data_IF_438903733075
#
_entry.id   IF_438903733075
#
_cell.length_a   1.000
_cell.length_b   1.000
_cell.length_c   1.000
_cell.angle_alpha   90.00
_cell.angle_beta   90.00
_cell.angle_gamma   90.00
#
_symmetry.space_group_name_H-M   'P 1'
#
loop_
_entity.id
_entity.type
_entity.pdbx_description
1 polymer ?
#
# COMPACT_ATOMS: atom_id res chain seq x y z
N UNK A 1 13.50 51.65 21.92
CA UNK A 1 12.61 50.29 21.83
C UNK A 1 11.70 50.12 21.01
N UNK A 2 10.14 50.62 20.79
CA UNK A 2 9.45 50.37 19.48
C UNK A 2 10.02 50.54 18.58
N UNK A 3 10.52 51.14 17.67
CA UNK A 3 10.75 51.34 16.37
C UNK A 3 11.74 49.96 15.91
N UNK A 4 13.05 49.61 17.08
CA UNK A 4 13.34 48.32 16.97
C UNK A 4 12.74 47.13 16.60
N UNK A 5 11.87 46.96 17.45
CA UNK A 5 10.78 45.91 17.36
C UNK A 5 10.11 45.71 16.42
N UNK A 6 9.47 46.86 15.38
CA UNK A 6 8.85 46.87 14.38
C UNK A 6 9.69 46.64 13.48
N UNK A 7 11.17 47.07 13.27
CA UNK A 7 11.93 46.18 12.19
C UNK A 7 12.46 44.68 12.39
N UNK A 8 12.66 44.13 13.43
CA UNK A 8 12.66 43.33 13.94
C UNK A 8 11.50 42.29 13.41
N UNK A 9 10.42 42.48 13.87
CA UNK A 9 9.06 41.84 13.03
C UNK A 9 9.02 42.38 11.19
N UNK A 10 9.05 43.13 11.17
CA UNK A 10 9.22 43.12 9.62
C UNK A 10 10.53 42.25 8.92
N UNK A 11 11.43 42.64 9.39
CA UNK A 11 12.40 41.44 8.56
C UNK A 11 11.99 39.80 9.26
N UNK A 12 11.48 39.65 10.26
CA UNK A 12 11.31 38.33 10.40
C UNK A 12 10.30 37.75 9.88
N UNK A 13 9.03 39.04 9.46
CA UNK A 13 7.54 38.64 8.14
C UNK A 13 8.45 38.66 6.97
N UNK A 14 9.64 39.09 6.13
CA UNK A 14 9.50 39.47 4.58
C UNK A 14 10.92 38.22 5.12
N UNK A 15 11.22 37.51 6.02
CA UNK A 15 12.43 36.00 6.31
C UNK A 15 10.73 34.83 5.18
N UNK A 16 10.26 34.83 6.22
CA UNK A 16 9.14 34.04 6.30
C UNK A 16 8.39 33.74 5.06
N UNK A 17 8.10 34.96 4.48
CA UNK A 17 7.55 35.16 3.16
C UNK A 17 8.68 34.63 2.08
N UNK A 18 9.94 34.74 2.10
CA UNK A 18 10.67 34.31 1.06
C UNK A 18 11.10 33.18 1.19
N UNK A 19 10.62 32.33 2.60
CA UNK A 19 10.96 31.00 2.47
C UNK A 19 9.52 30.34 2.05
N UNK A 20 8.61 30.98 2.38
CA UNK A 20 6.94 30.65 1.49
C UNK A 20 7.16 30.58 0.44
N UNK A 21 7.41 31.67 -0.54
CA UNK A 21 7.46 31.82 -1.80
C UNK A 21 8.77 30.55 -2.34
N UNK A 22 9.95 30.50 -1.56
CA UNK A 22 10.88 29.38 -2.38
C UNK A 22 10.61 28.19 -1.90
N UNK A 23 9.30 27.58 -0.88
CA UNK A 23 8.78 26.46 -0.65
C UNK A 23 8.00 25.85 -2.05
N UNK A 24 7.11 27.12 -2.31
CA UNK A 24 6.11 27.53 -3.50
C UNK A 24 6.56 26.74 -4.58
N UNK A 25 7.52 28.22 -5.05
CA UNK A 25 8.58 27.81 -6.22
C UNK A 25 9.11 26.20 -6.02
N UNK A 26 9.32 25.94 -4.99
CA UNK A 26 10.37 24.67 -4.95
C UNK A 26 9.01 23.53 -5.64
N UNK A 27 8.03 23.32 -4.94
CA UNK A 27 7.06 22.11 -4.92
C UNK A 27 5.84 22.45 -6.17
N UNK A 28 6.15 23.91 -7.03
CA UNK A 28 5.42 23.93 -8.04
C UNK A 28 6.73 23.88 -9.20
N UNK A 29 7.61 23.75 -9.29
CA UNK A 29 8.61 23.04 -10.78
C UNK A 29 8.77 22.00 -10.65
N UNK A 30 8.22 21.49 -12.47
CA UNK A 30 8.70 20.31 -12.94
C UNK A 30 10.04 19.60 -12.70
N UNK A 31 9.83 18.51 -13.02
CA UNK A 31 11.43 17.94 -13.31
C UNK A 31 11.47 17.54 -14.93
N UNK A 32 12.15 18.47 -15.42
CA UNK A 32 12.37 18.08 -17.25
C UNK A 32 13.47 16.93 -17.88
N UNK A 33 14.30 16.58 -16.56
CA UNK A 33 15.29 15.73 -16.85
C UNK A 33 14.73 14.05 -17.67
N UNK A 34 13.19 14.00 -17.40
CA UNK A 34 12.55 12.64 -17.70
C UNK A 34 12.55 12.75 -19.31
N UNK A 35 13.45 12.05 -19.76
CA UNK A 35 13.50 11.57 -21.29
C UNK A 35 13.01 12.26 -22.16
N UNK A 36 13.33 11.43 -23.26
CA UNK A 36 13.14 11.86 -24.83
C UNK A 36 11.93 10.70 -24.97
N UNK A 37 10.48 11.41 -25.64
CA UNK A 37 9.88 10.10 -25.74
C UNK A 37 10.03 8.89 -26.46
N UNK A 38 10.01 7.45 -26.21
CA UNK A 38 10.11 6.04 -26.83
C UNK A 38 10.17 6.37 -28.11
N UNK A 39 10.97 5.61 -28.77
CA UNK A 39 10.67 5.29 -30.39
C UNK A 39 9.73 4.64 -30.68
N UNK A 40 8.80 4.85 -31.85
CA UNK A 40 7.60 4.05 -32.30
C UNK A 40 8.13 2.62 -32.02
N UNK A 41 7.82 1.92 -31.38
CA UNK A 41 7.36 0.30 -31.02
C UNK A 41 6.14 0.49 -31.95
N UNK A 42 5.87 -1.04 -32.18
CA UNK A 42 4.88 -1.41 -32.55
C UNK A 42 3.82 -1.73 -31.32
N UNK A 43 2.83 -0.58 -32.67
CA UNK A 43 1.72 -0.21 -31.36
C UNK A 43 1.11 -1.55 -30.66
N UNK A 44 0.52 -2.30 -31.38
CA UNK A 44 0.02 -3.57 -30.83
C UNK A 44 0.94 -4.05 -29.02
N UNK A 45 2.31 -4.47 -29.56
CA UNK A 45 3.18 -4.59 -28.59
C UNK A 45 3.27 -3.25 -27.48
N UNK A 46 3.12 -2.02 -27.72
CA UNK A 46 2.82 -0.94 -27.05
C UNK A 46 1.55 -1.27 -25.81
N UNK A 47 0.56 -1.31 -26.73
CA UNK A 47 -0.75 -1.45 -25.86
C UNK A 47 -0.62 -2.99 -24.73
N UNK A 48 -0.31 -3.56 -25.65
CA UNK A 48 -0.13 -5.09 -24.60
C UNK A 48 0.89 -4.77 -23.27
N UNK A 49 1.94 -4.02 -23.74
CA UNK A 49 2.79 -3.93 -22.38
C UNK A 49 1.77 -2.84 -21.28
N UNK A 50 1.37 -1.93 -21.89
CA UNK A 50 0.71 -0.98 -21.18
C UNK A 50 -0.36 -1.69 -20.56
N UNK A 51 -0.94 -2.71 -21.00
CA UNK A 51 -1.94 -3.75 -20.54
C UNK A 51 -1.59 -4.11 -19.36
N UNK A 52 -0.24 -4.94 -19.57
CA UNK A 52 0.31 -5.64 -18.26
C UNK A 52 0.80 -4.79 -16.98
N UNK A 53 1.12 -3.60 -17.69
CA UNK A 53 1.81 -2.18 -16.39
C UNK A 53 0.66 -1.90 -15.79
N UNK A 54 -0.22 -1.79 -16.66
CA UNK A 54 -2.16 -1.16 -15.62
C UNK A 54 -2.27 -1.90 -14.73
N UNK A 55 -1.93 -3.37 -15.32
CA UNK A 55 -2.70 -4.23 -13.83
C UNK A 55 -1.82 -4.21 -12.71
N UNK A 56 -0.47 -4.55 -13.18
CA UNK A 56 0.99 -4.72 -12.27
C UNK A 56 0.63 -3.17 -11.30
N UNK A 57 0.20 -1.93 -11.98
CA UNK A 57 0.41 -0.78 -11.00
C UNK A 57 -1.22 -0.87 -10.72
N UNK A 58 -2.31 -1.90 -10.90
CA UNK A 58 -3.68 -1.94 -10.08
C UNK A 58 -4.21 -0.49 -10.16
N UNK A 59 -4.57 0.05 -10.98
CA UNK A 59 -4.93 1.47 -11.75
C UNK A 59 -6.68 1.36 -11.50
N UNK A 60 -6.75 -0.18 -11.87
CA UNK A 60 -8.38 -0.59 -12.04
C UNK A 60 -8.92 -0.05 -10.27
N UNK A 61 -8.49 -0.32 -9.21
CA UNK A 61 -8.21 -0.62 -7.85
C UNK A 61 -8.59 0.83 -7.30
N UNK A 62 -8.48 1.94 -7.96
CA UNK A 62 -8.66 3.38 -7.83
C UNK A 62 -9.67 3.90 -8.64
N UNK A 63 -9.67 3.60 -9.93
CA UNK A 63 -10.35 4.35 -11.25
C UNK A 63 -11.64 3.15 -11.33
N UNK A 64 -12.06 2.46 -10.16
CA UNK A 64 -13.19 1.75 -11.10
C UNK A 64 -14.03 1.44 -9.71
N UNK A 65 -15.02 2.10 -9.73
CA UNK A 65 -15.77 2.23 -8.51
C UNK A 65 -16.41 0.69 -8.71
N UNK A 66 -16.76 -0.06 -6.92
CA UNK A 66 -17.83 -1.15 -7.19
C UNK A 66 -18.94 -0.98 -8.34
N UNK A 67 -18.76 -2.47 -9.03
CA UNK A 67 -20.07 -2.32 -10.06
C UNK A 67 -19.65 -1.30 -10.55
N UNK A 68 -19.04 -0.22 -10.90
CA UNK A 68 -18.74 0.66 -11.76
C UNK A 68 -18.13 -0.34 -13.28
N UNK A 69 -17.59 0.90 -14.21
CA UNK A 69 -17.24 0.34 -15.20
C UNK A 69 -15.92 0.44 -15.39
N UNK A 70 -14.95 0.22 -16.29
CA UNK A 70 -13.32 -0.72 -15.94
C UNK A 70 -12.83 0.87 -16.24
N UNK A 71 -12.08 1.47 -15.34
CA UNK A 71 -11.52 3.16 -15.47
C UNK A 71 -12.25 4.26 -15.58
N UNK A 72 -13.71 4.57 -15.27
CA UNK A 72 -14.91 5.38 -14.88
C UNK A 72 -14.44 6.23 -13.92
N UNK A 73 -13.37 5.87 -13.02
CA UNK A 73 -13.62 6.65 -11.70
C UNK A 73 -14.49 6.23 -10.70
N UNK A 74 -14.68 6.88 -9.78
CA UNK A 74 -15.44 7.01 -8.82
C UNK A 74 -15.26 6.26 -7.33
N UNK A 75 -14.48 5.66 -7.25
CA UNK A 75 -13.56 4.61 -6.01
C UNK A 75 -13.18 6.12 -4.57
N UNK A 76 -14.32 5.24 -3.91
CA UNK A 76 -13.81 6.60 -2.42
C UNK A 76 -12.53 6.01 -1.86
N UNK A 77 -11.95 7.04 -1.54
CA UNK A 77 -10.21 6.56 -1.02
C UNK A 77 -10.75 7.04 0.62
N UNK A 78 -10.63 6.69 1.31
CA UNK A 78 -10.98 7.26 2.88
C UNK A 78 -9.33 7.57 3.27
N UNK A 79 -9.09 8.85 3.82
CA UNK A 79 -7.87 9.11 4.23
C UNK A 79 -8.35 9.88 5.76
N UNK A 80 -7.38 10.37 6.75
CA UNK A 80 -7.35 10.84 7.60
C UNK A 80 -7.91 12.47 7.70
N UNK A 81 -7.63 12.97 6.52
CA UNK A 81 -7.69 14.04 5.97
C UNK A 81 -9.46 14.68 4.95
N UNK A 82 -10.35 13.28 5.07
CA UNK A 82 -11.20 13.13 4.69
C UNK A 82 -11.41 12.24 3.10
N UNK A 83 -12.71 11.99 2.58
CA UNK A 83 -12.49 11.31 1.14
C UNK A 83 -11.75 11.73 -0.31
N UNK A 84 -11.04 11.40 -0.87
CA UNK A 84 -10.68 11.27 -2.23
C UNK A 84 -11.61 10.42 -3.06
N UNK A 85 -11.90 11.23 -4.35
CA UNK A 85 -12.44 10.34 -5.68
C UNK A 85 -11.39 9.65 -6.43
N UNK A 86 -11.00 8.63 -7.23
CA UNK A 86 -10.51 8.13 -8.14
C UNK A 86 -11.26 9.04 -9.58
N UNK A 87 -10.59 9.32 -10.12
CA UNK A 87 -11.02 9.91 -11.58
C UNK A 87 -11.23 9.14 -12.34
N UNK A 88 -12.17 9.34 -14.19
CA UNK A 88 -12.35 8.83 -15.37
C UNK A 88 -10.74 9.06 -15.57
N UNK A 89 -10.23 8.12 -16.18
CA UNK A 89 -9.10 7.77 -16.78
C UNK A 89 -9.68 7.06 -17.97
N UNK A 90 -10.99 7.09 -18.66
CA UNK A 90 -11.20 6.36 -19.61
C UNK A 90 -10.86 7.35 -21.05
N UNK A 91 -10.81 7.28 -22.16
CA UNK A 91 -10.37 8.07 -23.26
C UNK A 91 -11.55 8.95 -23.46
N UNK A 92 -12.86 8.87 -22.78
CA UNK A 92 -13.58 10.36 -22.79
C UNK A 92 -13.23 11.01 -22.72
N UNK A 93 -13.57 11.79 -24.25
CA UNK A 93 -13.21 13.26 -24.36
C UNK A 93 -13.65 14.61 -23.35
N UNK A 94 -14.83 14.48 -22.85
CA UNK A 94 -15.50 15.50 -21.83
C UNK A 94 -15.05 15.21 -20.75
N UNK A 95 -15.15 13.91 -19.83
CA UNK A 95 -14.87 13.45 -18.59
C UNK A 95 -13.95 12.35 -17.99
N UNK A 96 -13.23 11.82 -19.10
CA UNK A 96 -11.80 11.39 -18.83
C UNK A 96 -10.64 11.78 -19.88
N UNK A 97 -9.50 11.39 -20.32
CA UNK A 97 -8.16 11.62 -20.47
C UNK A 97 -8.56 11.83 -22.16
N UNK A 98 -9.62 11.58 -23.03
CA UNK A 98 -9.42 11.44 -24.09
C UNK A 98 -8.63 12.80 -25.19
N UNK A 99 -9.17 13.90 -24.19
CA UNK A 99 -8.41 14.94 -24.72
C UNK A 99 -6.56 14.92 -24.54
N UNK A 100 -6.11 14.61 -23.88
CA UNK A 100 -4.76 13.81 -23.00
C UNK A 100 -3.79 13.13 -24.27
N UNK A 101 -2.66 14.19 -24.28
CA UNK A 101 -1.57 13.95 -25.42
C UNK A 101 -0.65 12.32 -23.83
N UNK A 102 0.62 11.85 -24.63
CA UNK A 102 1.65 11.41 -23.87
C UNK A 102 2.11 12.01 -22.98
N UNK A 103 2.12 13.47 -23.28
CA UNK A 103 2.63 14.13 -22.37
C UNK A 103 2.17 14.85 -20.91
N UNK A 104 0.88 15.02 -21.12
CA UNK A 104 0.09 15.07 -20.06
C UNK A 104 -0.08 14.15 -19.04
N UNK A 105 -0.06 12.88 -20.07
CA UNK A 105 -0.25 11.75 -19.32
C UNK A 105 0.95 11.70 -18.22
N UNK A 106 2.53 11.71 -18.64
CA UNK A 106 3.40 12.06 -18.54
C UNK A 106 3.95 12.50 -17.14
N UNK A 107 3.31 14.02 -17.39
CA UNK A 107 3.07 15.00 -16.22
C UNK A 107 2.42 14.23 -15.36
N UNK A 108 1.70 14.07 -15.06
CA UNK A 108 0.55 13.32 -14.46
C UNK A 108 1.24 12.03 -13.07
N UNK A 109 1.42 10.78 -14.22
CA UNK A 109 2.58 10.18 -13.13
C UNK A 109 4.50 10.68 -12.74
N UNK A 110 4.51 11.28 -13.44
CA UNK A 110 6.02 12.25 -13.01
C UNK A 110 5.89 12.92 -12.08
N UNK A 111 5.35 13.83 -12.65
CA UNK A 111 5.49 15.14 -11.71
C UNK A 111 4.57 15.90 -10.99
N UNK A 112 3.21 14.68 -10.90
CA UNK A 112 1.96 14.75 -10.26
C UNK A 112 0.87 16.16 -10.24
N UNK A 113 1.32 15.79 -11.38
CA UNK A 113 -0.03 17.50 -12.09
C UNK A 113 -0.70 16.77 -13.25
N UNK A 114 -2.07 17.46 -13.17
CA UNK A 114 -3.07 17.01 -14.62
C UNK A 114 -2.41 18.09 -15.12
N UNK A 115 -3.25 17.59 -16.64
CA UNK A 115 -3.62 18.83 -18.32
C UNK A 115 -3.53 19.83 -17.72
N UNK A 116 -4.40 20.82 -16.63
CA UNK A 116 -4.35 22.29 -16.47
C UNK A 116 -3.96 22.07 -15.69
N UNK A 117 -2.59 21.83 -15.16
CA UNK A 117 -1.66 22.44 -14.19
C UNK A 117 -1.85 22.33 -13.08
N UNK A 118 -2.85 21.83 -12.25
CA UNK A 118 -3.67 21.76 -11.21
C UNK A 118 -2.56 20.38 -10.33
N UNK A 119 -2.02 20.73 -9.32
CA UNK A 119 -1.32 19.80 -8.58
C UNK A 119 -2.23 18.67 -7.72
N UNK A 120 -1.94 17.18 -8.21
CA UNK A 120 -2.36 16.41 -7.47
C UNK A 120 -2.14 15.67 -6.41
N UNK A 121 -3.08 15.19 -5.45
CA UNK A 121 -3.20 14.72 -4.11
C UNK A 121 -2.36 13.47 -3.93
N UNK A 122 -1.58 13.44 -2.80
CA UNK A 122 -0.31 12.20 -3.29
C UNK A 122 -1.35 10.83 -2.82
N UNK A 123 -2.72 10.47 -2.39
CA UNK A 123 -3.18 9.47 -2.92
C UNK A 123 -3.12 8.64 -4.02
N UNK A 124 -3.06 9.93 -5.35
CA UNK A 124 -2.32 9.33 -6.26
C UNK A 124 -0.96 9.11 -6.17
N UNK A 125 -0.35 8.24 -6.42
CA UNK A 125 1.09 7.56 -5.81
C UNK A 125 1.78 8.13 -6.81
N UNK A 126 2.25 9.40 -7.04
CA UNK A 126 3.22 9.85 -7.77
C UNK A 126 4.41 10.19 -7.40
N UNK A 127 4.59 10.06 -6.01
CA UNK A 127 6.04 10.11 -5.06
C UNK A 127 6.55 8.43 -5.72
N UNK A 128 5.93 7.02 -6.16
CA UNK A 128 6.51 6.00 -6.70
C UNK A 128 6.65 6.19 -8.17
N UNK A 129 5.55 6.70 -8.65
CA UNK A 129 5.35 6.51 -9.75
C UNK A 129 6.26 7.57 -10.79
N UNK A 130 6.65 8.65 -10.62
CA UNK A 130 8.02 9.39 -10.98
C UNK A 130 9.20 8.38 -11.27
N UNK A 131 9.63 7.31 -10.65
CA UNK A 131 10.62 6.07 -10.80
C UNK A 131 9.99 5.55 -12.60
N UNK A 132 8.98 5.48 -12.57
CA UNK A 132 8.56 4.87 -13.74
C UNK A 132 9.43 5.87 -15.35
N UNK A 133 9.56 4.78 -15.85
CA UNK A 133 10.33 5.55 -17.18
C UNK A 133 9.31 6.07 -18.04
N UNK A 134 9.59 6.67 -18.88
CA UNK A 134 8.88 7.12 -20.07
C UNK A 134 8.13 6.40 -21.16
N UNK A 135 8.97 5.42 -21.39
CA UNK A 135 8.41 4.35 -22.17
C UNK A 135 7.20 3.61 -21.82
N UNK A 136 7.02 3.22 -20.31
CA UNK A 136 6.58 2.42 -19.56
C UNK A 136 5.49 3.47 -19.70
N UNK A 137 5.44 4.57 -19.19
CA UNK A 137 4.40 5.81 -19.17
C UNK A 137 3.49 5.89 -20.63
N UNK A 138 4.29 5.85 -21.71
CA UNK A 138 3.88 5.87 -23.36
C UNK A 138 2.94 4.74 -23.33
N UNK A 139 3.53 3.15 -23.04
CA UNK A 139 2.73 2.34 -22.98
C UNK A 139 1.41 2.14 -22.13
N UNK A 140 1.03 2.60 -21.19
CA UNK A 140 0.24 2.57 -20.36
C UNK A 140 -0.78 3.55 -21.15
N UNK A 141 -0.23 5.07 -21.46
CA UNK A 141 -1.17 5.94 -22.36
C UNK A 141 -1.70 4.81 -23.16
N UNK A 142 -1.10 4.54 -23.97
CA UNK A 142 -1.52 3.90 -25.21
C UNK A 142 -2.68 2.33 -24.97
N UNK A 143 -2.38 1.86 -23.70
CA UNK A 143 -3.52 0.84 -23.59
C UNK A 143 -4.43 1.71 -22.86
N UNK A 144 -4.64 2.62 -22.19
CA UNK A 144 -5.99 3.29 -21.56
C UNK A 144 -6.76 3.95 -22.87
N UNK A 145 -5.68 4.48 -23.85
CA UNK A 145 -6.16 4.64 -25.36
C UNK A 145 -7.29 3.83 -25.66
N UNK A 146 -7.24 2.60 -25.57
CA UNK A 146 -8.05 1.28 -26.14
C UNK A 146 -9.23 0.71 -25.41
N UNK A 147 -9.01 1.70 -24.46
CA UNK A 147 -10.64 1.16 -23.25
C UNK A 147 -11.73 2.06 -23.87
N UNK A 148 -12.89 1.59 -23.13
CA UNK A 148 -14.33 1.30 -23.87
C UNK A 148 -14.00 3.22 -22.97
N UNK A 149 -14.55 4.48 -23.59
CA UNK A 149 -14.87 6.11 -23.49
C UNK A 149 -16.64 5.43 -22.35
N UNK A 150 -16.15 6.32 -21.08
CA UNK A 150 -17.43 5.77 -20.84
C UNK A 150 -17.28 7.86 -20.10
N UNK A 151 -18.67 8.35 -20.80
CA UNK A 151 -18.83 9.66 -20.49
C UNK A 151 -19.74 9.60 -18.43
N UNK A 152 -18.55 9.24 -17.57
CA UNK A 152 -18.94 10.02 -15.99
C UNK A 152 -18.25 10.66 -15.55
N UNK A 153 -18.46 11.59 -14.93
CA UNK A 153 -17.96 13.04 -14.45
C UNK A 153 -17.48 12.60 -13.16
N UNK A 154 -16.10 13.08 -13.21
CA UNK A 154 -15.16 12.53 -11.43
C UNK A 154 -16.11 13.45 -10.62
N UNK A 155 -16.28 13.01 -9.40
CA UNK A 155 -16.98 12.77 -8.55
C UNK A 155 -15.58 13.94 -7.81
N UNK A 156 -16.14 15.18 -6.80
CA UNK A 156 -15.83 16.15 -6.07
C UNK A 156 -14.97 15.65 -4.90
N UNK A 157 -13.79 15.62 -4.42
CA UNK A 157 -13.53 15.20 -3.18
C UNK A 157 -13.77 16.04 -2.01
N UNK A 158 -13.74 15.52 -0.88
CA UNK A 158 -14.90 15.60 0.48
C UNK A 158 -13.31 15.95 1.25
N UNK A 159 -12.46 16.82 0.99
CA UNK A 159 -11.62 16.87 2.34
C UNK A 159 -11.85 18.21 3.19
N UNK A 160 -11.51 18.13 4.39
CA UNK A 160 -11.51 18.93 5.55
C UNK A 160 -10.48 19.96 5.46
N UNK A 161 -11.19 21.39 5.88
CA UNK A 161 -9.93 22.56 5.97
C UNK A 161 -8.90 22.23 6.63
N UNK A 162 -7.53 22.41 6.60
CA UNK A 162 -7.14 23.46 4.88
C UNK A 162 -6.84 22.30 4.19
N UNK A 163 -7.03 20.96 4.05
CA UNK A 163 -6.26 20.07 3.24
C UNK A 163 -7.59 19.89 1.92
N UNK A 164 -8.39 20.62 1.68
CA UNK A 164 -9.58 21.22 0.38
C UNK A 164 -8.47 21.91 -0.43
N UNK A 165 -7.52 22.87 0.17
CA UNK A 165 -6.89 24.02 -0.64
C UNK A 165 -5.47 23.55 -1.09
N UNK A 166 -5.90 23.19 -2.27
CA UNK A 166 -5.04 22.45 -3.59
C UNK A 166 -3.78 23.35 -3.36
N UNK A 167 -3.73 24.49 -3.39
CA UNK A 167 -2.55 25.34 -3.40
C UNK A 167 -0.96 24.76 -2.29
N UNK A 168 -1.71 24.49 -1.24
CA UNK A 168 -1.08 23.80 -0.19
C UNK A 168 -0.50 22.67 -0.58
N UNK A 169 -0.50 21.84 -1.56
CA UNK A 169 0.27 20.59 -2.12
C UNK A 169 1.48 21.08 -2.58
N UNK A 170 1.91 22.39 -2.65
CA UNK A 170 2.97 22.62 -3.30
C UNK A 170 3.98 22.67 -2.14
N UNK A 171 3.70 23.02 -0.97
CA UNK A 171 4.34 23.26 0.18
C UNK A 171 5.06 21.62 0.36
N UNK A 172 3.46 20.92 0.76
CA UNK A 172 3.78 19.46 1.13
C UNK A 172 4.74 18.59 -0.32
N UNK A 173 4.42 18.98 -1.16
CA UNK A 173 5.45 18.61 -2.46
C UNK A 173 6.96 19.16 -2.48
N UNK A 174 7.02 20.14 -1.70
CA UNK A 174 8.49 20.61 -1.69
C UNK A 174 9.16 20.05 -0.51
N UNK A 175 8.59 19.49 0.26
CA UNK A 175 9.18 18.89 2.02
C UNK A 175 9.21 17.17 1.52
N UNK A 176 8.35 16.74 0.77
CA UNK A 176 8.61 14.86 0.43
C UNK A 176 8.34 14.63 -0.49
N UNK A 177 8.50 15.47 -1.90
CA UNK A 177 8.56 15.09 -3.03
C UNK A 177 9.88 15.04 -3.68
N UNK A 178 10.77 13.83 -4.61
CA UNK A 178 11.43 14.52 -5.06
C UNK A 178 11.25 13.48 -6.60
N UNK A 179 11.14 14.04 -7.07
CA UNK A 179 10.61 13.72 -8.91
C UNK A 179 12.06 12.80 -9.07
N UNK A 180 12.02 12.05 -10.25
CA UNK A 180 13.55 11.18 -11.01
C UNK A 180 12.69 9.87 -11.50
N UNK A 181 13.16 9.89 -12.41
CA UNK A 181 13.52 8.32 -12.87
C UNK A 181 14.27 7.43 -12.34
N UNK A 182 13.62 6.18 -12.31
CA UNK A 182 14.67 5.14 -11.96
C UNK A 182 15.79 4.40 -12.94
N UNK A 183 16.98 5.43 -11.78
CA UNK A 183 18.02 4.02 -12.39
C UNK A 183 18.59 3.10 -12.15
N UNK A 184 19.02 2.08 -12.58
CA UNK A 184 19.58 0.83 -12.74
C UNK A 184 20.79 0.85 -11.58
N UNK A 185 21.21 0.09 -11.05
CA UNK A 185 22.65 -0.15 -10.21
C UNK A 185 23.32 -0.85 -10.66
N UNK A 186 24.53 -0.21 -11.52
CA UNK A 186 25.30 -1.10 -12.00
C UNK A 186 26.38 -2.08 -11.15
N UNK A 187 25.78 -1.54 -10.23
CA UNK A 187 26.45 -2.98 -8.90
C UNK A 187 25.62 -3.97 -8.65
N UNK A 188 24.40 -4.11 -8.91
CA UNK A 188 23.51 -5.09 -8.56
C UNK A 188 23.01 -6.34 -10.35
N UNK A 189 22.69 -7.29 -10.13
CA UNK A 189 21.97 -8.17 -11.21
C UNK A 189 20.88 -7.51 -11.67
N UNK A 190 20.33 -7.78 -13.26
CA UNK A 190 19.36 -7.23 -13.70
C UNK A 190 18.08 -7.60 -12.88
N UNK A 191 17.92 -8.61 -12.48
CA UNK A 191 16.53 -9.38 -11.91
C UNK A 191 16.37 -8.67 -10.48
N UNK A 192 17.59 -8.19 -10.00
CA UNK A 192 17.42 -7.20 -8.67
C UNK A 192 17.05 -5.72 -9.05
N UNK A 193 17.92 -5.36 -10.16
CA UNK A 193 17.31 -4.06 -10.24
C UNK A 193 15.73 -3.67 -10.75
N UNK A 194 15.57 -5.19 -11.86
CA UNK A 194 13.75 -5.02 -12.04
C UNK A 194 13.24 -4.95 -11.44
N UNK A 195 13.05 -5.85 -10.10
CA UNK A 195 12.91 -6.10 -8.74
C UNK A 195 12.11 -4.60 -8.51
N UNK A 196 13.16 -3.56 -7.98
CA UNK A 196 13.54 -2.59 -7.61
C UNK A 196 12.78 -1.48 -8.34
N UNK A 197 12.61 -1.86 -9.57
CA UNK A 197 12.27 -0.99 -10.61
C UNK A 197 10.29 -1.04 -10.04
N UNK A 198 9.98 -2.18 -10.22
CA UNK A 198 8.78 -2.77 -9.94
C UNK A 198 8.10 -2.22 -8.48
N UNK A 199 8.84 -2.31 -7.46
CA UNK A 199 8.70 -2.52 -6.10
C UNK A 199 8.53 -0.67 -5.39
N UNK A 200 9.61 -0.08 -5.77
CA UNK A 200 9.60 1.09 -6.04
C UNK A 200 9.13 1.95 -6.73
N UNK A 201 8.42 1.95 -8.09
CA UNK A 201 7.69 2.55 -8.70
C UNK A 201 6.08 1.60 -8.89
N UNK A 202 5.84 1.68 -10.16
CA UNK A 202 4.55 1.20 -10.30
C UNK A 202 4.10 0.17 -9.40
N UNK A 203 4.50 -0.82 -8.37
CA UNK A 203 4.14 -1.34 -7.55
C UNK A 203 3.67 -0.51 -6.25
N UNK A 204 4.28 0.56 -6.41
CA UNK A 204 3.89 1.52 -4.79
C UNK A 204 3.99 0.94 -3.75
N UNK A 205 3.94 -0.31 -3.62
CA UNK A 205 4.74 -1.04 -1.98
C UNK A 205 4.85 -0.25 -0.84
N UNK A 206 5.17 1.16 -1.36
CA UNK A 206 5.74 1.57 0.33
C UNK A 206 4.40 2.41 0.17
N UNK A 207 3.15 2.54 -0.62
CA UNK A 207 1.98 3.42 -0.20
C UNK A 207 1.22 2.86 1.31
N UNK A 208 1.68 1.13 0.82
CA UNK A 208 0.67 0.89 2.03
C UNK A 208 1.97 0.28 3.61
N UNK A 209 3.43 0.02 2.90
CA UNK A 209 4.29 -1.11 3.45
C UNK A 209 5.48 0.13 3.79
N UNK A 210 5.48 1.59 3.75
CA UNK A 210 6.16 2.34 4.74
C UNK A 210 5.04 3.09 5.78
N UNK A 211 5.84 3.60 6.98
CA UNK A 211 5.10 4.30 7.81
C UNK A 211 4.98 5.76 7.23
N UNK A 212 3.71 6.29 7.98
CA UNK A 212 3.36 7.73 7.60
C UNK A 212 4.01 8.76 8.66
N UNK A 213 3.85 9.94 7.92
CA UNK A 213 3.36 11.29 9.16
C UNK A 213 2.39 11.43 9.39
N UNK A 214 2.16 12.60 10.28
CA UNK A 214 1.22 13.26 10.23
C UNK A 214 0.46 13.85 8.95
N UNK A 215 1.42 13.93 7.93
CA UNK A 215 1.06 15.11 6.76
C UNK A 215 0.76 13.89 5.80
N UNK A 216 0.62 12.35 6.62
CA UNK A 216 0.50 11.57 4.92
C UNK A 216 1.71 10.95 4.26
N UNK A 217 2.77 11.89 4.62
CA UNK A 217 3.70 11.91 3.55
C UNK A 217 4.38 10.26 4.25
N UNK A 218 5.05 9.32 3.30
CA UNK A 218 5.54 8.26 3.72
C UNK A 218 7.48 8.92 4.58
N UNK A 219 7.51 7.92 4.87
CA UNK A 219 9.16 8.38 5.79
C UNK A 219 10.26 7.54 5.02
N UNK A 220 10.79 7.92 4.06
CA UNK A 220 11.66 7.17 3.15
C UNK A 220 12.97 6.43 4.11
N UNK A 221 13.35 7.23 5.05
CA UNK A 221 14.52 6.51 6.20
C UNK A 221 14.11 5.35 6.64
N UNK A 222 12.62 5.04 6.88
CA UNK A 222 12.15 3.81 7.50
C UNK A 222 12.24 2.78 6.30
N UNK A 223 11.96 3.15 5.27
CA UNK A 223 12.16 2.19 4.14
C UNK A 223 10.88 1.52 3.97
N UNK A 224 10.75 0.38 3.79
CA UNK A 224 9.58 -0.44 3.93
C UNK A 224 9.01 -1.03 5.55
N UNK A 225 9.37 -0.24 6.50
CA UNK A 225 9.00 -0.78 7.69
C UNK A 225 8.05 -1.01 8.35
N UNK A 226 6.52 -1.09 7.13
CA UNK A 226 5.29 -1.44 7.58
C UNK A 226 4.29 -0.44 8.19
N UNK A 227 3.44 -0.40 8.01
CA UNK A 227 2.71 0.93 8.65
C UNK A 227 1.12 0.90 8.47
N UNK A 228 0.40 1.29 9.67
CA UNK A 228 -0.65 1.65 9.77
C UNK A 228 -1.71 1.94 8.47
N UNK A 229 -2.50 1.08 7.75
CA UNK A 229 -3.05 2.01 6.28
C UNK A 229 -4.20 2.51 6.96
N UNK A 230 -4.00 3.90 6.67
CA UNK A 230 -5.25 4.44 7.57
C UNK A 230 -6.26 4.82 6.61
N UNK A 231 -7.59 4.77 7.47
CA UNK A 231 -8.67 4.77 6.95
C UNK A 231 -9.47 3.27 6.60
N UNK A 232 -8.54 2.18 6.75
CA UNK A 232 -9.15 0.95 6.21
C UNK A 232 -8.97 -0.04 7.70
N UNK A 233 -8.02 0.57 8.75
CA UNK A 233 -7.64 -0.01 9.54
C UNK A 233 -7.28 -1.80 9.76
N UNK A 234 -6.06 -1.28 8.90
CA UNK A 234 -5.07 -2.85 8.78
C UNK A 234 -3.61 -1.86 8.55
N UNK A 235 -2.96 -3.12 9.18
CA UNK A 235 -1.65 -2.94 9.30
C UNK A 235 -1.15 -3.76 8.42
N UNK A 236 -0.50 -3.09 7.03
CA UNK A 236 0.73 -3.27 6.27
C UNK A 236 1.88 -4.18 7.03
N UNK A 237 2.93 -5.14 6.79
CA UNK A 237 3.36 -5.61 7.34
C UNK A 237 4.96 -4.99 7.16
N UNK A 238 6.26 -5.29 7.69
CA UNK A 238 7.28 -4.75 7.37
C UNK A 238 8.23 -5.65 6.36
N UNK A 239 8.40 -5.52 4.73
CA UNK A 239 8.90 -5.74 3.72
C UNK A 239 10.66 -6.43 4.19
N UNK A 240 10.94 -5.60 5.37
CA UNK A 240 12.58 -6.23 5.15
C UNK A 240 12.74 -7.25 5.64
N UNK A 241 14.00 -7.67 5.68
CA UNK A 241 14.64 -8.86 5.83
C UNK A 241 14.85 -9.18 7.52
N UNK A 242 13.58 -8.76 8.49
CA UNK A 242 13.81 -8.97 9.73
C UNK A 242 12.88 -10.42 10.25
N UNK A 243 13.24 -12.11 10.82
CA UNK A 243 12.78 -12.95 10.83
C UNK A 243 11.69 -13.44 11.85
N UNK A 244 11.56 -12.08 12.72
CA UNK A 244 10.15 -12.03 13.42
C UNK A 244 9.03 -11.59 12.87
N UNK A 245 9.17 -9.92 11.81
CA UNK A 245 8.29 -9.03 11.98
C UNK A 245 8.24 -8.97 10.46
N UNK A 246 9.13 -9.60 10.11
CA UNK A 246 9.07 -9.58 8.25
C UNK A 246 9.54 -10.69 7.21
N UNK A 247 10.48 -10.30 6.05
CA UNK A 247 10.39 -11.63 5.07
C UNK A 247 11.97 -12.12 5.80
N UNK A 248 12.23 -12.28 6.35
CA UNK A 248 13.55 -13.22 6.60
C UNK A 248 13.91 -14.41 6.56
N UNK A 249 12.48 -15.14 7.04
CA UNK A 249 12.46 -16.46 6.62
C UNK A 249 11.96 -16.63 5.53
N UNK A 250 11.97 -16.01 4.83
CA UNK A 250 11.22 -16.24 3.45
C UNK A 250 12.22 -16.52 2.32
N UNK A 251 11.96 -17.21 1.48
CA UNK A 251 12.68 -17.12 -0.18
C UNK A 251 12.00 -16.01 -1.14
N UNK A 252 12.82 -15.41 -1.76
CA UNK A 252 12.40 -14.77 -3.06
C UNK A 252 11.53 -15.76 -3.98
N UNK A 253 11.37 -16.65 -3.98
CA UNK A 253 10.02 -17.98 -4.47
C UNK A 253 9.15 -17.93 -3.33
N UNK A 254 9.11 -17.87 -1.83
CA UNK A 254 7.55 -17.79 -1.48
C UNK A 254 6.98 -16.41 -1.44
N UNK A 255 7.98 -15.13 -1.56
CA UNK A 255 7.62 -14.06 -1.97
C UNK A 255 6.50 -14.09 -3.68
N UNK A 256 7.35 -14.50 -4.37
CA UNK A 256 6.66 -14.87 -5.72
C UNK A 256 5.49 -15.33 -5.45
N UNK A 257 5.72 -16.26 -5.01
CA UNK A 257 3.85 -17.34 -5.02
C UNK A 257 3.19 -16.52 -4.31
N UNK A 258 3.52 -16.11 -3.10
CA UNK A 258 2.31 -15.13 -2.34
C UNK A 258 1.86 -13.91 -3.34
N UNK A 259 1.95 -13.15 -3.78
CA UNK A 259 2.41 -12.22 -5.42
C UNK A 259 1.84 -12.99 -5.99
N UNK A 260 1.66 -14.29 -6.54
CA UNK A 260 0.80 -14.58 -7.57
C UNK A 260 -0.66 -15.58 -7.35
N UNK A 261 -0.50 -15.88 -6.09
CA UNK A 261 -1.64 -16.50 -5.67
C UNK A 261 -2.34 -16.22 -4.41
N UNK A 262 -1.60 -15.12 -3.60
CA UNK A 262 -2.06 -14.81 -2.57
C UNK A 262 -1.54 -15.89 -1.17
N UNK A 263 -1.29 -16.95 -1.75
CA UNK A 263 -1.05 -17.97 -0.46
C UNK A 263 0.53 -18.39 -0.43
N UNK A 264 0.86 -18.56 0.36
CA UNK A 264 2.78 -19.14 0.86
C UNK A 264 2.68 -19.64 1.85
N UNK A 265 3.71 -20.52 2.02
CA UNK A 265 3.90 -21.57 3.37
C UNK A 265 3.67 -20.80 4.62
N UNK A 266 4.27 -19.30 4.67
CA UNK A 266 4.28 -18.61 5.65
C UNK A 266 3.34 -17.48 5.40
N UNK A 267 2.30 -17.58 5.09
CA UNK A 267 1.08 -16.74 5.29
C UNK A 267 0.47 -16.64 4.36
N UNK A 268 -1.08 -15.78 4.25
CA UNK A 268 -2.04 -15.58 3.33
C UNK A 268 -2.38 -14.12 2.90
N UNK A 269 -2.02 -13.66 1.86
CA UNK A 269 -3.37 -12.49 1.64
C UNK A 269 -4.18 -11.93 2.33
N UNK A 270 -4.53 -11.23 2.82
CA UNK A 270 -5.79 -10.94 3.58
C UNK A 270 -6.31 -9.49 3.49
N UNK A 271 -7.49 -8.85 3.71
CA UNK A 271 -7.67 -7.69 3.76
C UNK A 271 -7.32 -6.86 2.57
N UNK A 272 -7.24 -5.19 2.55
CA UNK A 272 -6.39 -5.03 1.78
C UNK A 272 -5.27 -5.56 0.60
N UNK A 273 -4.34 -6.36 0.95
CA UNK A 273 -3.22 -7.10 0.34
C UNK A 273 -4.19 -8.21 -0.40
N UNK A 274 -5.34 -9.01 -0.09
CA UNK A 274 -6.20 -9.97 -1.06
C UNK A 274 -6.64 -9.37 -2.38
N UNK A 275 -7.11 -8.23 -2.20
CA UNK A 275 -7.54 -7.31 -3.36
C UNK A 275 -6.55 -6.96 -4.17
N UNK A 276 -5.12 -6.71 -3.95
CA UNK A 276 -3.53 -5.99 -4.63
C UNK A 276 -3.46 -7.28 -5.04
N UNK A 277 -3.97 -8.41 -4.57
CA UNK A 277 -3.06 -10.05 -5.63
C UNK A 277 -4.47 -10.25 -6.56
N UNK A 278 -5.73 -9.84 -6.32
CA UNK A 278 -6.95 -10.35 -7.20
C UNK A 278 -7.06 -9.28 -8.07
N UNK A 279 -6.51 -7.87 -7.70
CA UNK A 279 -6.28 -6.97 -9.45
C UNK A 279 -5.55 -7.09 -10.05
N UNK A 280 -4.15 -7.15 -9.36
CA UNK A 280 -2.30 -6.92 -9.76
C UNK A 280 -1.84 -8.04 -10.03
N UNK A 281 -1.54 -8.37 -9.06
CA UNK A 281 -0.03 -9.10 -8.48
C UNK A 281 -0.68 -10.61 -9.38
N UNK A 282 -1.44 -11.35 -8.76
CA UNK A 282 -1.73 -12.36 -9.70
C UNK A 282 -1.43 -13.05 -11.61
N UNK A 283 -1.21 -11.37 -12.02
CA UNK A 283 -0.97 -10.97 -13.56
C UNK A 283 0.13 -11.00 -13.81
N UNK A 284 1.12 -10.85 -12.72
CA UNK A 284 2.71 -10.90 -12.84
C UNK A 284 2.92 -12.40 -13.92
N UNK A 285 4.10 -12.06 -14.44
CA UNK A 285 5.18 -13.22 -15.25
C UNK A 285 5.74 -13.88 -14.14
N UNK A 286 6.51 -14.64 -13.75
CA UNK A 286 6.88 -15.50 -13.21
C UNK A 286 8.39 -14.73 -12.70
N UNK A 287 9.75 -14.07 -14.12
CA UNK A 287 10.51 -13.58 -13.93
C UNK A 287 10.41 -11.96 -13.59
N UNK A 288 8.98 -11.64 -13.15
CA UNK A 288 9.05 -9.99 -12.64
C UNK A 288 8.38 -10.70 -11.28
N UNK A 289 7.56 -11.31 -10.98
CA UNK A 289 7.04 -12.56 -9.64
C UNK A 289 8.78 -12.42 -8.67
N UNK A 290 9.40 -13.13 -9.28
CA UNK A 290 10.52 -13.15 -9.00
C UNK A 290 11.68 -12.43 -8.26
N UNK A 291 11.53 -11.46 -9.47
CA UNK A 291 12.34 -10.33 -9.64
C UNK A 291 11.99 -9.66 -8.37
N UNK A 292 11.12 -9.33 -8.45
CA UNK A 292 10.55 -8.41 -6.71
C UNK A 292 10.61 -9.09 -5.51
N UNK A 293 11.00 -10.85 -5.30
CA UNK A 293 11.06 -11.36 -4.61
C UNK A 293 13.14 -11.37 -3.92
N UNK A 294 13.44 -11.36 -5.42
CA UNK A 294 14.78 -10.93 -5.30
C UNK A 294 15.09 -9.82 -4.56
N UNK A 295 14.72 -8.61 -5.07
CA UNK A 295 14.53 -7.24 -4.26
C UNK A 295 14.63 -7.39 -2.92
N UNK A 296 13.10 -7.46 -2.51
CA UNK A 296 12.45 -7.35 -1.29
C UNK A 296 13.71 -8.40 -0.31
N UNK A 297 14.09 -9.44 -0.69
CA UNK A 297 15.14 -10.17 0.18
C UNK A 297 16.47 -9.31 0.44
N UNK A 298 16.71 -8.32 -0.41
CA UNK A 298 17.96 -7.92 -0.12
C UNK A 298 17.42 -6.96 0.41
N UNK A 299 16.24 -6.49 1.15
CA UNK A 299 16.52 -5.22 2.07
C UNK A 299 17.05 -5.65 3.20
N UNK A 300 17.00 -4.86 3.86
CA UNK A 300 17.92 -4.96 5.44
C UNK A 300 16.77 -4.76 6.48
N UNK A 301 16.73 -5.61 7.38
CA UNK A 301 15.98 -5.45 8.40
C UNK A 301 15.25 -4.08 9.11
N UNK A 302 14.17 -3.92 8.77
CA UNK A 302 13.41 -2.74 9.31
C UNK A 302 14.06 -2.28 11.09
N UNK A 303 14.24 -1.21 10.88
CA UNK A 303 13.96 -0.69 12.17
C UNK A 303 13.09 -1.16 13.17
N UNK A 304 13.65 -1.99 14.77
CA UNK A 304 13.07 -1.83 15.50
C UNK A 304 11.78 -0.52 15.55
N UNK A 305 10.57 -1.42 15.60
CA UNK A 305 9.66 -0.11 15.84
C UNK A 305 9.75 0.97 17.15
N UNK A 306 9.99 1.65 17.63
CA UNK A 306 10.86 2.30 18.61
C UNK A 306 10.06 2.28 19.85
N UNK A 307 8.97 1.40 20.00
CA UNK A 307 8.24 1.14 21.61
C UNK A 307 8.91 -0.02 21.96
N UNK A 308 9.33 -0.22 23.51
CA UNK A 308 8.62 -1.26 24.64
C UNK A 308 8.10 -2.33 23.81
N UNK A 309 8.52 -3.84 23.58
CA UNK A 309 7.68 -5.02 23.54
C UNK A 309 6.84 -4.86 24.62
N UNK A 310 5.02 -5.51 24.10
CA UNK A 310 4.54 -5.33 24.96
C UNK A 310 4.66 -6.30 25.77
N UNK A 311 4.06 -6.44 27.16
CA UNK A 311 4.67 -7.35 28.18
C UNK A 311 4.30 -8.87 27.86
N UNK A 312 4.32 -10.27 27.73
CA UNK A 312 4.15 -11.13 27.50
C UNK A 312 2.78 -11.51 28.50
N UNK A 313 1.54 -12.19 28.06
CA UNK A 313 0.43 -12.98 28.37
C UNK A 313 0.74 -13.46 29.81
N UNK A 314 -0.34 -13.16 31.09
CA UNK A 314 -0.06 -14.05 32.23
C UNK A 314 -0.14 -15.74 31.93
N UNK A 315 -0.04 -16.44 32.21
CA UNK A 315 0.07 -17.84 32.73
C UNK A 315 -1.80 -18.31 32.56
N UNK A 316 -2.14 -17.48 32.94
CA UNK A 316 -4.00 -17.60 33.25
C UNK A 316 -4.41 -17.22 31.86
N UNK A 317 -4.09 -16.24 31.55
CA UNK A 317 -4.31 -15.84 29.76
C UNK A 317 -3.90 -16.65 28.86
N UNK A 318 -3.03 -17.20 29.15
CA UNK A 318 -2.34 -18.19 28.03
C UNK A 318 -2.87 -19.73 28.22
N UNK A 319 -3.39 -20.07 29.46
CA UNK A 319 -4.41 -21.09 29.38
C UNK A 319 -6.19 -21.49 29.53
N UNK A 320 -6.40 -20.06 29.31
CA UNK A 320 -7.52 -19.73 28.57
C UNK A 320 -7.63 -19.57 26.92
N UNK A 321 -6.41 -18.84 26.39
CA UNK A 321 -6.61 -18.82 25.17
C UNK A 321 -6.04 -20.30 24.44
N UNK A 322 -5.34 -20.78 25.24
CA UNK A 322 -4.85 -21.95 24.74
C UNK A 322 -6.35 -23.39 24.72
N UNK A 323 -6.84 -23.19 25.94
CA UNK A 323 -8.29 -23.92 25.28
C UNK A 323 -9.45 -23.51 23.90
N UNK A 324 -9.60 -22.27 24.09
CA UNK A 324 -10.06 -21.58 23.43
C UNK A 324 -9.44 -21.60 21.59
N UNK A 325 -8.15 -22.44 21.40
CA UNK A 325 -7.40 -22.27 20.33
C UNK A 325 -7.71 -23.64 19.68
N UNK A 326 -7.61 -24.65 20.89
CA UNK A 326 -7.99 -26.29 21.23
C UNK A 326 -9.49 -26.03 20.21
N UNK A 327 -10.18 -25.77 20.68
CA UNK A 327 -11.73 -25.61 20.71
C UNK A 327 -12.19 -25.47 19.09
N UNK A 328 -11.31 -23.89 18.96
CA UNK A 328 -11.90 -23.23 17.42
C UNK A 328 -11.15 -23.65 16.52
N UNK A 329 -9.52 -23.70 16.75
CA UNK A 329 -8.62 -23.19 15.80
C UNK A 329 -8.24 -24.55 15.11
N UNK A 330 -7.54 -25.29 16.38
CA UNK A 330 -6.82 -26.22 15.93
C UNK A 330 -6.79 -26.85 15.02
N UNK A 331 -8.19 -27.40 14.93
CA UNK A 331 -8.80 -28.27 13.71
C UNK A 331 -8.06 -28.19 12.64
N UNK A 332 -8.05 -26.70 11.56
CA UNK A 332 -7.70 -25.82 10.57
C UNK A 332 -6.24 -25.80 10.69
N UNK A 333 -5.52 -25.27 12.15
CA UNK A 333 -4.18 -24.65 12.08
C UNK A 333 -3.20 -25.53 12.79
N UNK A 334 -3.64 -27.07 13.10
CA UNK A 334 -3.25 -27.74 13.78
C UNK A 334 -2.68 -27.19 14.64
N UNK A 335 -2.12 -28.75 16.27
CA UNK A 335 -1.60 -28.48 17.63
C UNK A 335 -0.77 -27.19 17.48
N UNK A 336 0.00 -27.07 16.82
CA UNK A 336 1.32 -26.20 16.59
C UNK A 336 1.59 -25.34 16.52
N UNK A 337 0.05 -24.60 15.56
CA UNK A 337 -0.40 -23.65 14.61
C UNK A 337 0.92 -23.11 13.07
N UNK A 338 1.44 -25.17 12.75
CA UNK A 338 2.06 -25.29 11.95
C UNK A 338 1.27 -24.90 10.72
N UNK A 339 -0.01 -25.09 10.87
CA UNK A 339 -1.01 -25.21 9.50
C UNK A 339 -1.10 -26.71 8.80
N UNK A 340 -1.67 -26.60 7.63
CA UNK A 340 -1.48 -27.73 6.72
C UNK A 340 -1.37 -27.16 5.09
N UNK A 341 -0.42 -27.56 4.30
CA UNK A 341 -0.09 -27.18 3.13
C UNK A 341 -0.54 -25.45 3.15
N UNK A 342 -0.85 -25.66 1.41
CA UNK A 342 -1.60 -23.83 1.53
C UNK A 342 -2.74 -23.59 1.53
N UNK A 343 -3.61 -24.46 2.00
CA UNK A 343 -4.83 -24.55 2.21
C UNK A 343 -5.35 -23.96 3.96
N UNK A 344 -4.14 -24.14 4.67
CA UNK A 344 -4.48 -23.32 6.20
C UNK A 344 -3.03 -23.08 6.50
N UNK A 345 -2.91 -21.36 6.44
CA UNK A 345 -1.88 -20.80 6.89
C UNK A 345 -0.78 -21.16 8.09
N UNK A 346 0.29 -21.43 8.46
CA UNK A 346 0.74 -21.29 9.16
C UNK A 346 0.22 -20.09 10.58
N UNK A 347 0.52 -20.76 11.69
CA UNK A 347 0.07 -19.05 12.59
C UNK A 347 1.58 -19.02 13.41
N UNK A 348 2.76 -19.82 13.51
CA UNK A 348 3.66 -20.33 13.83
C UNK A 348 4.50 -19.31 12.88
N UNK A 349 5.15 -18.15 13.40
CA UNK A 349 6.24 -17.48 12.23
C UNK A 349 5.54 -16.66 11.33
N UNK A 350 4.45 -16.57 11.50
CA UNK A 350 2.99 -15.53 10.07
C UNK A 350 3.44 -14.24 10.90
N UNK A 351 4.11 -13.40 9.93
CA UNK A 351 4.22 -11.99 9.72
C UNK A 351 3.26 -11.00 10.29
N UNK A 352 2.12 -11.65 9.70
CA UNK A 352 0.60 -11.25 10.08
C UNK A 352 0.22 -11.10 11.67
N UNK A 353 0.43 -12.72 12.11
CA UNK A 353 0.09 -12.99 13.70
C UNK A 353 1.32 -11.87 14.60
N UNK A 354 2.68 -12.11 13.77
CA UNK A 354 3.63 -11.29 15.12
C UNK A 354 3.86 -9.66 14.84
N UNK A 355 3.04 -9.14 13.80
CA UNK A 355 3.44 -7.77 13.81
C UNK A 355 2.87 -6.70 15.14
N UNK A 356 3.88 -6.01 15.04
CA UNK A 356 3.73 -5.04 15.79
C UNK A 356 2.31 -5.10 16.82
N UNK A 357 1.09 -4.29 15.51
CA UNK A 357 0.41 -3.88 16.18
C UNK A 357 -0.78 -5.58 15.98
N UNK A 358 -1.46 -5.78 16.49
CA UNK A 358 -2.51 -6.88 16.53
C UNK A 358 -3.93 -6.84 15.44
N UNK A 359 -3.73 -5.66 15.05
CA UNK A 359 -5.25 -5.44 14.33
C UNK A 359 -5.70 -6.40 13.83
N UNK A 360 -5.01 -6.98 12.64
CA UNK A 360 -4.82 -7.93 11.79
C UNK A 360 -5.13 -9.33 12.21
N UNK A 361 -4.17 -9.78 13.11
CA UNK A 361 -4.76 -11.27 13.99
C UNK A 361 -6.22 -10.79 14.42
N UNK A 362 -6.55 -9.94 14.93
CA UNK A 362 -8.00 -9.69 15.78
C UNK A 362 -9.18 -9.30 14.46
N UNK A 363 -8.72 -8.55 13.59
CA UNK A 363 -9.73 -9.13 12.25
C UNK A 363 -10.10 -9.83 11.61
N UNK A 364 -8.99 -10.65 11.71
CA UNK A 364 -9.29 -12.36 10.93
C UNK A 364 -10.19 -13.32 11.88
N UNK A 365 -9.81 -13.15 13.39
CA UNK A 365 -10.16 -13.97 14.12
C UNK A 365 -12.02 -13.31 14.35
N UNK A 366 -12.14 -11.60 13.98
CA UNK A 366 -13.77 -11.54 14.18
C UNK A 366 -14.33 -11.68 13.26
N UNK A 367 -13.88 -10.87 12.17
CA UNK A 367 -14.89 -10.96 10.41
C UNK A 367 -14.40 -12.50 10.02
N UNK A 368 -13.66 -13.46 10.21
CA UNK A 368 -13.25 -14.69 9.17
C UNK A 368 -12.63 -13.60 7.64
N UNK A 369 -12.76 -14.95 6.99
CA UNK A 369 -12.40 -14.10 5.70
C UNK A 369 -11.58 -15.21 4.62
N UNK A 370 -11.30 -14.73 3.23
CA UNK A 370 -11.31 -15.99 2.17
C UNK A 370 -9.92 -15.52 1.77
N UNK A 371 -8.75 -16.25 1.54
CA UNK A 371 -7.79 -15.69 0.47
C UNK A 371 -7.98 -15.47 -0.91
N UNK A 372 -7.40 -14.54 -1.86
CA UNK A 372 -8.07 -14.09 -2.63
C UNK A 372 -8.11 -15.17 -4.01
N UNK A 373 -9.54 -15.30 -4.44
CA UNK A 373 -9.66 -16.55 -5.64
C UNK A 373 -8.98 -15.88 -7.05
N UNK A 374 -7.79 -16.90 -6.90
CA UNK A 374 -6.98 -16.68 -8.26
C UNK A 374 -6.92 -17.62 -9.18
N UNK A 375 -6.69 -17.41 -10.21
CA UNK A 375 -6.40 -18.92 -11.62
C UNK A 375 -5.45 -19.88 -10.86
N UNK A 376 -4.38 -20.10 -9.69
CA UNK A 376 -3.63 -20.44 -9.10
C UNK A 376 -4.60 -21.47 -8.00
N UNK A 377 -5.45 -20.58 -7.08
CA UNK A 377 -6.24 -20.56 -6.11
C UNK A 377 -7.36 -20.37 -6.08
N UNK A 378 -8.42 -21.46 -7.43
CA UNK A 378 -9.96 -20.42 -7.83
C UNK A 378 -11.25 -20.62 -6.74
N UNK A 379 -10.93 -21.69 -5.86
CA UNK A 379 -12.00 -21.94 -4.85
C UNK A 379 -10.86 -21.79 -3.56
N UNK A 380 -10.59 -20.62 -3.15
CA UNK A 380 -10.09 -20.85 -1.68
C UNK A 380 -10.79 -21.06 -0.38
N UNK A 381 -10.29 -21.95 0.51
CA UNK A 381 -10.36 -22.22 2.13
C UNK A 381 -11.05 -20.74 2.72
N UNK A 382 -12.59 -20.62 3.00
CA UNK A 382 -12.64 -19.33 3.94
C UNK A 382 -12.55 -20.09 5.56
N UNK A 383 -11.83 -19.03 6.18
CA UNK A 383 -11.98 -18.89 8.09
C UNK A 383 -13.48 -18.15 8.37
N UNK A 384 -14.32 -19.01 9.22
CA UNK A 384 -14.94 -18.49 9.94
C UNK A 384 -15.03 -17.22 11.16
N UNK A 385 -16.02 -16.48 10.40
CA UNK A 385 -15.85 -15.59 11.77
C UNK A 385 -16.32 -15.91 13.20
N UNK A 386 -15.67 -15.32 13.89
CA UNK A 386 -16.05 -15.55 15.11
C UNK A 386 -16.30 -14.59 16.42
N UNK A 387 -16.56 -13.00 15.50
CA UNK A 387 -17.32 -12.43 16.60
C UNK A 387 -18.96 -12.84 16.94
N UNK A 388 -19.73 -13.46 16.68
CA UNK A 388 -20.51 -13.92 17.50
C UNK A 388 -20.75 -15.02 18.29
N UNK A 389 -19.44 -15.69 18.59
CA UNK A 389 -19.22 -16.45 19.32
C UNK A 389 -18.49 -16.33 20.44
N UNK A 390 -17.43 -15.16 20.16
CA UNK A 390 -16.36 -14.88 21.09
C UNK A 390 -16.27 -13.49 21.39
N UNK A 391 -16.64 -13.46 22.69
CA UNK A 391 -16.49 -12.01 23.18
C UNK A 391 -14.94 -11.18 23.53
N UNK A 392 -14.99 -9.51 23.42
CA UNK A 392 -13.59 -9.44 23.37
C UNK A 392 -12.54 -10.15 24.51
N UNK A 393 -13.00 -10.48 25.92
CA UNK A 393 -12.29 -11.16 26.32
C UNK A 393 -11.56 -12.73 25.97
N UNK A 394 -12.57 -13.15 25.12
CA UNK A 394 -12.21 -14.74 24.72
C UNK A 394 -11.42 -14.12 23.08
N UNK A 395 -11.62 -12.86 22.48
CA UNK A 395 -10.41 -12.51 21.61
C UNK A 395 -9.12 -12.50 21.91
N UNK A 396 -9.13 -12.10 22.95
CA UNK A 396 -8.24 -11.06 23.48
C UNK A 396 -6.84 -12.27 23.87
N UNK A 397 -7.97 -13.30 24.36
CA UNK A 397 -6.98 -14.40 25.08
C UNK A 397 -6.50 -15.74 24.02
N UNK A 398 -7.45 -15.61 23.31
CA UNK A 398 -7.18 -16.31 21.76
C UNK A 398 -5.90 -15.55 21.15
N UNK A 399 -6.12 -14.50 20.70
CA UNK A 399 -4.54 -13.88 19.94
C UNK A 399 -3.58 -13.59 20.68
N UNK A 400 -3.45 -13.50 22.24
CA UNK A 400 -2.82 -13.44 23.08
C UNK A 400 -1.54 -14.43 22.92
N UNK A 401 -2.23 -15.89 22.82
CA UNK A 401 -1.74 -17.19 23.16
C UNK A 401 -1.25 -17.51 21.64
N UNK A 402 -1.99 -17.10 21.00
CA UNK A 402 -1.33 -17.30 19.42
C UNK A 402 -0.39 -16.41 18.73
N UNK A 403 -0.11 -15.33 19.35
CA UNK A 403 1.13 -14.09 19.13
C UNK A 403 2.25 -14.52 20.35
N UNK A 404 2.30 -15.04 21.18
CA UNK A 404 2.79 -15.46 22.31
C UNK A 404 3.59 -17.06 22.48
N UNK A 405 2.82 -17.77 21.45
CA UNK A 405 3.29 -19.55 21.34
C UNK A 405 4.11 -20.08 19.91
N UNK A 406 4.42 -20.94 20.06
CA UNK A 406 5.16 -21.89 18.73
C UNK A 406 6.86 -20.80 18.06
N UNK A 407 7.03 -19.81 19.29
CA UNK A 407 8.08 -19.37 18.81
C UNK A 407 7.61 -17.75 18.68
N UNK A 408 6.44 -17.71 18.31
CA UNK A 408 5.88 -16.40 18.68
C UNK A 408 6.06 -15.08 19.77
N UNK A 409 6.79 -14.02 19.80
CA UNK A 409 7.12 -12.97 20.67
C UNK A 409 6.30 -11.71 20.24
N UNK A 410 5.05 -11.44 20.29
CA UNK A 410 4.42 -10.65 19.79
C UNK A 410 3.82 -10.38 21.01
N UNK A 411 3.83 -10.38 22.19
CA UNK A 411 3.18 -9.44 22.68
C UNK A 411 1.44 -9.93 22.98
N UNK A 412 1.17 -9.33 24.42
CA UNK A 412 -0.46 -9.90 25.00
C UNK A 412 -1.39 -9.02 24.24
N UNK A 413 -2.09 -9.44 23.48
CA UNK A 413 -3.48 -8.19 23.29
C UNK A 413 -4.57 -7.91 24.26
N UNK A 414 -4.99 -6.76 24.43
CA UNK A 414 -6.32 -6.22 25.34
C UNK A 414 -7.46 -6.71 25.09
N UNK A 415 -8.87 -6.59 25.92
CA UNK A 415 -9.89 -6.71 25.53
C UNK A 415 -10.52 -5.07 24.69
N UNK A 416 -9.79 -4.09 25.10
CA UNK A 416 -9.71 -2.74 24.49
C UNK A 416 -9.28 -2.54 23.30
N UNK A 417 -8.23 -3.18 22.64
CA UNK A 417 -7.94 -3.25 21.47
C UNK A 417 -9.09 -4.18 20.45
N UNK A 418 -9.38 -5.30 20.79
CA UNK A 418 -10.73 -6.26 20.12
C UNK A 418 -11.59 -5.03 20.49
N UNK A 419 -12.59 -4.62 21.40
CA UNK A 419 -13.16 -3.80 21.16
C UNK A 419 -13.16 -2.28 20.04
N UNK A 420 -12.07 -2.17 20.29
CA UNK A 420 -12.20 -0.99 19.07
C UNK A 420 -11.64 -1.21 17.44
N UNK A 421 -11.81 -2.34 17.47
CA UNK A 421 -11.40 -3.18 16.16
C UNK A 421 -12.71 -3.63 15.90
N UNK A 422 -13.33 -4.37 16.88
CA UNK A 422 -15.44 -4.84 16.50
C UNK A 422 -16.23 -3.12 16.43
N UNK A 423 -15.70 -3.03 16.76
CA UNK A 423 -16.74 -1.48 16.70
C UNK A 423 -16.77 -1.07 15.44
N UNK A 424 -15.02 -0.43 14.75
CA UNK A 424 -14.51 -0.27 13.74
C UNK A 424 -15.08 -0.76 12.33
N UNK A 425 -15.35 -2.47 12.36
CA UNK A 425 -15.82 -3.44 11.37
C UNK A 425 -17.44 -3.20 12.07
N UNK A 426 -17.79 -3.14 12.87
CA UNK A 426 -19.87 -3.18 12.40
C UNK A 426 -20.01 -1.33 11.48
N UNK A 427 -18.97 -0.34 11.34
CA UNK A 427 -19.24 0.48 10.58
C UNK A 427 -18.55 0.60 9.35
N UNK A 428 -18.40 -0.53 9.19
CA UNK A 428 -18.42 -1.11 7.07
C UNK A 428 -18.87 -1.90 6.72
#
# INVERSE_FOLDING_TARGET
>A
MKRIITYCLLTLLLACLAVAATLYWMGTRDDTSAGTAAAPADAARMVDQGRYLARLGNCMACHTAQGGKAYAGGTAIPTPFGTLYGPNITPDPQTGIGTWNADDFWQALHNGKSKDGSLLYPAFPYTEYTRVSRADADALFAYLRTVEPVSQPSRPHELAFPYNQRGLLAFWRALYFQPGVYQPDTGETVPWNRGRYLVEGLGHCAACHAPRNSLGATRAADGLAGGLIAGLDWYAPPLGNDPATGLGRWSAQDIATLLQTGMARHSTASGPMAEVVLGSSQYLNDADALAMGTYLKSLPAAPAAGGAQPPGPSAALMDIGGKLYRQHCAVCHQDQGQGSGIAWPALAGNPTVTAPLPVNAIRVVLDGGFAPATAANPRPHGMPPFAPVLGDNDVAALVSYIRSSWGNQAGRVTPFEVKRVRDASTLN
#
